data_IF_758879430418
#
_entry.id   IF_758879430418
#
_cell.length_a   1.000
_cell.length_b   1.000
_cell.length_c   1.000
_cell.angle_alpha   90.00
_cell.angle_beta   90.00
_cell.angle_gamma   90.00
#
_symmetry.space_group_name_H-M   'P 1'
#
loop_
_entity.id
_entity.type
_entity.pdbx_description
1 polymer ?
#
# COMPACT_ATOMS: atom_id res chain seq x y z
N UNK A 1 35.41 14.30 -8.67
CA UNK A 1 34.39 13.84 -7.73
C UNK A 1 34.02 15.62 -6.51
N UNK A 2 33.06 16.11 -7.24
CA UNK A 2 32.48 17.20 -6.29
C UNK A 2 31.48 16.78 -5.22
N UNK A 3 31.79 16.80 -3.86
CA UNK A 3 31.29 16.81 -2.81
C UNK A 3 29.62 16.82 -2.79
N UNK A 4 28.71 16.40 -2.61
CA UNK A 4 27.29 16.31 -1.93
C UNK A 4 27.83 17.33 -0.60
N UNK A 5 27.11 18.44 -0.44
CA UNK A 5 27.38 19.77 0.45
C UNK A 5 26.74 18.84 1.50
N UNK A 6 27.22 19.35 3.27
CA UNK A 6 26.85 18.61 4.08
C UNK A 6 25.40 18.65 3.97
N UNK A 7 24.56 17.52 3.96
CA UNK A 7 23.10 17.71 4.97
C UNK A 7 22.89 19.30 5.52
N UNK A 8 21.85 20.13 5.27
CA UNK A 8 21.51 20.66 5.87
C UNK A 8 21.23 20.10 8.19
N UNK A 9 21.42 20.90 8.95
CA UNK A 9 21.07 19.68 10.36
C UNK A 9 19.67 19.38 9.91
N UNK A 10 18.42 19.56 9.58
CA UNK A 10 17.56 19.72 9.74
C UNK A 10 16.94 18.15 9.13
N UNK A 11 17.91 17.87 7.80
CA UNK A 11 18.26 16.85 7.02
C UNK A 11 18.31 15.46 7.87
N UNK A 12 19.69 15.64 8.17
CA UNK A 12 19.92 14.64 8.99
C UNK A 12 19.39 14.22 10.38
N UNK A 13 18.73 15.24 10.86
CA UNK A 13 18.11 14.90 12.32
C UNK A 13 16.89 13.95 11.79
N UNK A 14 15.94 14.13 10.15
CA UNK A 14 15.13 13.52 9.59
C UNK A 14 15.60 12.10 8.93
N UNK A 15 16.92 12.18 8.24
CA UNK A 15 17.13 11.00 7.68
C UNK A 15 17.33 10.00 9.16
N UNK A 16 18.25 10.70 9.83
CA UNK A 16 18.00 9.93 11.54
C UNK A 16 16.98 9.03 12.19
N UNK A 17 16.07 9.67 12.18
CA UNK A 17 14.87 8.97 12.45
C UNK A 17 13.86 8.54 11.60
N UNK A 18 14.13 8.42 10.28
CA UNK A 18 13.44 7.46 10.01
C UNK A 18 13.09 5.89 10.51
N UNK A 19 13.75 5.51 10.73
CA UNK A 19 13.49 4.13 11.63
C UNK A 19 13.35 3.97 13.04
N UNK A 20 13.30 5.19 13.67
CA UNK A 20 11.98 5.37 14.13
C UNK A 20 10.36 4.88 15.04
N UNK A 21 9.83 4.65 15.09
CA UNK A 21 8.73 4.05 15.24
C UNK A 21 7.50 4.55 16.50
N UNK A 22 6.39 4.90 16.38
CA UNK A 22 5.68 5.68 17.00
C UNK A 22 5.46 4.99 18.41
N UNK A 23 5.21 3.65 18.57
CA UNK A 23 5.56 2.61 19.89
C UNK A 23 7.15 2.63 20.65
N UNK A 24 7.95 3.14 20.43
CA UNK A 24 9.43 3.24 20.88
C UNK A 24 10.01 1.88 20.44
N UNK A 25 9.67 1.20 19.31
CA UNK A 25 10.23 -0.19 19.05
C UNK A 25 11.83 0.52 17.79
N UNK A 26 11.53 1.57 17.61
CA UNK A 26 12.30 2.00 16.28
C UNK A 26 13.62 1.99 16.80
N UNK A 27 14.58 2.47 15.93
CA UNK A 27 16.08 2.58 16.32
C UNK A 27 16.63 4.16 15.43
N UNK A 28 17.67 4.32 15.81
CA UNK A 28 18.46 4.07 16.67
C UNK A 28 18.52 5.14 18.31
N UNK A 29 17.39 5.55 18.70
CA UNK A 29 16.70 6.06 19.44
C UNK A 29 16.33 5.41 20.52
N UNK A 30 14.87 4.86 20.06
CA UNK A 30 13.51 4.05 20.52
C UNK A 30 12.46 5.31 20.91
N UNK A 31 12.74 6.30 19.78
CA UNK A 31 11.88 7.60 20.07
C UNK A 31 10.56 7.08 20.21
N UNK A 32 9.50 7.72 20.61
CA UNK A 32 8.17 8.25 20.76
C UNK A 32 7.47 9.19 20.14
N UNK A 33 6.25 8.44 19.58
CA UNK A 33 4.85 9.70 19.26
C UNK A 33 5.89 11.04 18.74
N UNK A 34 5.82 11.82 19.38
CA UNK A 34 5.67 13.47 19.01
C UNK A 34 7.58 13.52 19.09
N UNK A 35 8.10 13.16 19.74
CA UNK A 35 9.82 13.28 19.65
C UNK A 35 10.14 12.76 18.25
N UNK A 36 9.55 12.22 17.42
CA UNK A 36 9.87 11.70 16.44
C UNK A 36 9.48 13.37 15.34
N UNK A 37 10.52 13.14 14.48
CA UNK A 37 9.70 14.33 13.44
C UNK A 37 9.01 14.20 12.65
N UNK A 38 7.77 15.16 12.17
CA UNK A 38 6.54 14.61 11.11
C UNK A 38 6.95 13.90 10.03
N UNK A 39 7.93 14.51 9.16
CA UNK A 39 8.74 14.35 8.04
C UNK A 39 9.37 12.67 7.82
N UNK A 40 9.99 12.43 9.21
CA UNK A 40 10.97 11.07 9.40
C UNK A 40 9.84 10.27 10.01
N UNK A 41 8.38 10.78 10.31
CA UNK A 41 7.23 9.45 10.34
C UNK A 41 6.37 9.07 8.88
N UNK A 42 6.34 10.20 8.23
CA UNK A 42 6.05 10.22 7.15
C UNK A 42 6.65 9.25 6.04
N UNK A 43 7.91 9.40 5.85
CA UNK A 43 9.00 8.50 5.36
C UNK A 43 9.23 7.19 5.63
N UNK A 44 9.03 7.04 7.14
CA UNK A 44 9.51 5.84 7.68
C UNK A 44 7.76 4.82 7.40
N UNK A 45 6.61 4.99 7.45
CA UNK A 45 5.90 4.53 7.03
C UNK A 45 5.61 3.84 5.21
N UNK A 46 6.14 5.24 4.60
CA UNK A 46 6.17 4.72 3.03
C UNK A 46 7.58 4.04 2.72
N UNK A 47 8.32 3.99 3.81
CA UNK A 47 9.49 2.65 3.62
C UNK A 47 8.55 1.29 4.21
N UNK A 48 8.36 1.25 5.15
CA UNK A 48 7.81 0.17 5.67
C UNK A 48 6.81 -0.68 4.86
N UNK A 49 5.87 0.24 3.86
CA UNK A 49 4.88 0.00 2.53
C UNK A 49 5.70 -0.56 1.79
N UNK A 50 6.47 0.26 1.19
CA UNK A 50 7.76 -0.04 0.33
C UNK A 50 8.18 -1.49 0.19
N UNK A 51 8.90 -2.15 1.66
CA UNK A 51 9.06 -3.15 1.84
C UNK A 51 8.18 -3.90 1.63
N UNK A 52 7.17 -4.06 2.60
CA UNK A 52 6.66 -5.27 2.69
C UNK A 52 5.84 -5.62 1.09
N UNK A 53 4.96 -4.98 0.23
CA UNK A 53 5.13 -4.63 -1.17
C UNK A 53 5.56 -5.33 -1.96
N UNK A 54 7.31 -5.35 -1.81
CA UNK A 54 8.39 -6.14 -2.62
C UNK A 54 9.04 -7.41 -2.31
N UNK A 55 8.83 -8.47 -3.26
CA UNK A 55 9.55 -9.79 -2.90
C UNK A 55 11.17 -9.50 -2.44
N UNK A 56 11.27 -10.53 -1.14
CA UNK A 56 13.02 -10.56 -1.01
C UNK A 56 13.46 -11.73 -0.94
N UNK A 57 14.97 -12.01 -1.31
CA UNK A 57 15.37 -13.23 -1.59
C UNK A 57 14.67 -14.54 -0.47
N UNK A 58 14.35 -13.44 1.19
CA UNK A 58 14.02 -14.56 2.62
C UNK A 58 12.41 -14.32 2.61
N UNK A 59 11.92 -13.66 2.06
CA UNK A 59 10.73 -13.04 2.34
C UNK A 59 9.68 -13.00 0.75
N UNK A 60 8.38 -13.66 0.78
CA UNK A 60 7.39 -13.02 -0.33
C UNK A 60 6.90 -11.94 -0.11
N UNK A 61 6.66 -10.79 -1.12
CA UNK A 61 5.56 -9.89 -0.89
C UNK A 61 3.97 -9.67 -0.64
N UNK A 62 4.25 -9.29 0.22
CA UNK A 62 2.33 -9.00 0.59
C UNK A 62 2.06 -8.21 -0.32
N UNK A 63 0.31 -8.41 -0.85
CA UNK A 63 -0.23 -7.60 -1.84
C UNK A 63 -0.53 -5.90 -0.62
N UNK A 64 -0.68 -4.74 -1.61
CA UNK A 64 -0.56 -3.50 -0.49
C UNK A 64 -1.70 -3.47 0.03
N UNK A 65 -3.05 -4.19 -0.14
CA UNK A 65 -3.96 -4.26 0.60
C UNK A 65 -3.77 -4.84 2.02
N UNK A 66 -2.87 -6.27 1.85
CA UNK A 66 -2.62 -6.95 3.09
C UNK A 66 -1.74 -6.27 3.93
N UNK A 67 -0.73 -5.33 3.20
CA UNK A 67 0.22 -4.82 4.21
C UNK A 67 -0.40 -3.79 4.97
N UNK A 68 -1.72 -3.19 4.52
CA UNK A 68 -1.83 -1.97 5.23
C UNK A 68 -3.56 -2.48 6.03
N UNK A 69 -4.49 -3.71 5.93
CA UNK A 69 -4.01 -4.10 6.69
C UNK A 69 -3.81 -4.47 7.79
N UNK A 70 -2.62 -4.71 7.91
CA UNK A 70 -1.93 -5.43 8.98
C UNK A 70 -1.17 -4.65 10.00
N UNK A 71 -1.29 -3.48 9.31
CA UNK A 71 -1.11 -1.83 9.70
C UNK A 71 -2.02 -1.57 10.44
N UNK A 72 -3.07 -1.82 10.18
CA UNK A 72 -4.40 -0.83 10.87
C UNK A 72 -4.91 -2.35 11.72
N UNK A 73 -4.93 -3.21 12.21
CA UNK A 73 -4.90 -4.54 12.42
C UNK A 73 -3.96 -4.81 13.70
N UNK A 74 -3.30 -4.87 13.74
CA UNK A 74 -1.78 -5.23 14.52
C UNK A 74 -2.09 -4.35 15.47
N UNK A 75 -2.52 -4.51 16.93
CA UNK A 75 -2.51 -3.56 18.05
C UNK A 75 -0.97 -3.33 18.75
N UNK A 76 -0.18 -4.26 17.61
CA UNK A 76 1.60 -3.98 18.30
C UNK A 76 2.35 -3.27 16.72
N UNK A 77 1.17 -2.74 15.97
CA UNK A 77 1.82 -2.15 15.20
C UNK A 77 2.69 -0.66 15.02
N UNK A 78 3.52 -0.67 14.44
CA UNK A 78 4.81 0.37 14.59
C UNK A 78 4.51 1.72 14.43
N UNK A 79 3.33 1.85 13.97
CA UNK A 79 2.52 2.99 13.32
C UNK A 79 1.39 4.05 13.86
N UNK A 80 1.27 4.90 14.41
CA UNK A 80 -0.02 5.41 14.61
C UNK A 80 -1.72 5.48 14.46
N UNK A 81 -2.70 5.26 14.91
CA UNK A 81 -3.69 5.15 13.93
C UNK A 81 -4.16 6.45 12.91
N UNK A 82 -3.43 7.72 13.14
CA UNK A 82 -3.79 8.59 12.65
C UNK A 82 -2.49 8.64 11.14
N UNK A 83 -1.64 7.87 11.06
CA UNK A 83 -0.21 7.99 10.49
C UNK A 83 -1.05 6.73 9.10
N UNK A 84 -1.78 5.67 9.74
CA UNK A 84 -1.84 4.75 8.80
C UNK A 84 -3.16 4.86 7.90
N UNK A 85 -3.98 5.88 8.38
CA UNK A 85 -5.28 6.77 7.61
C UNK A 85 -5.16 7.41 6.88
N UNK A 86 -3.93 8.28 7.20
CA UNK A 86 -2.85 9.69 6.29
C UNK A 86 -2.68 8.57 5.37
N UNK A 87 -1.80 7.43 5.50
CA UNK A 87 -1.04 6.63 4.47
C UNK A 87 -2.32 6.03 3.60
N UNK A 88 -3.75 5.58 3.98
CA UNK A 88 -4.16 5.00 3.30
C UNK A 88 -5.48 5.89 2.44
N UNK A 89 -5.40 7.22 3.06
CA UNK A 89 -6.07 8.43 2.61
C UNK A 89 -5.43 8.77 1.11
N UNK A 90 -3.81 8.28 0.96
CA UNK A 90 -3.13 9.15 0.21
C UNK A 90 -2.52 7.63 -1.29
N UNK A 91 -2.54 6.38 -0.34
CA UNK A 91 -2.37 5.61 -1.60
C UNK A 91 -3.49 4.88 -1.69
N UNK A 92 -4.29 5.13 -1.40
CA UNK A 92 -5.72 3.98 -1.54
C UNK A 92 -5.68 2.91 -0.58
N UNK A 93 -6.81 2.00 -0.57
CA UNK A 93 -7.41 0.81 0.18
C UNK A 93 -6.63 -0.57 -0.60
N UNK A 94 -6.97 -0.07 -1.49
CA UNK A 94 -6.17 -0.79 -3.64
C UNK A 94 -5.71 0.19 -3.86
N UNK A 95 -4.04 0.13 -3.70
CA UNK A 95 -3.00 0.69 -4.66
C UNK A 95 -3.12 0.50 -5.80
N UNK A 96 -2.60 1.42 -6.87
CA UNK A 96 -2.45 0.98 -8.21
C UNK A 96 -2.02 0.09 -8.18
N UNK A 97 -2.36 -0.54 -9.65
CA UNK A 97 -2.03 -2.42 -10.49
C UNK A 97 -2.16 -2.96 -9.32
N UNK A 98 -2.69 -3.35 -8.22
CA UNK A 98 -3.40 -4.30 -7.40
C UNK A 98 -4.43 -5.54 -8.33
N UNK A 99 -4.11 -6.49 -8.48
CA UNK A 99 -5.42 -7.12 -8.40
C UNK A 99 -6.29 -7.58 -7.87
N UNK A 100 -7.74 -7.37 -8.58
CA UNK A 100 -8.67 -7.86 -7.82
C UNK A 100 -9.85 -9.10 -8.52
N UNK A 101 -10.08 -9.91 -7.55
CA UNK A 101 -11.39 -10.99 -8.16
C UNK A 101 -12.53 -10.30 -8.13
N UNK A 102 -13.04 -10.30 -9.07
CA UNK A 102 -14.40 -9.20 -8.56
C UNK A 102 -15.41 -10.45 -8.59
N UNK A 103 -16.74 -10.17 -7.79
CA UNK A 103 -18.03 -11.33 -7.25
C UNK A 103 -18.44 -12.14 -8.75
N UNK A 104 -18.27 -11.68 -9.89
CA UNK A 104 -18.93 -11.86 -11.06
C UNK A 104 -17.61 -12.88 -11.49
N UNK A 105 -16.60 -13.06 -11.07
CA UNK A 105 -15.55 -13.68 -11.15
C UNK A 105 -14.89 -13.42 -12.17
N UNK A 106 -14.69 -11.88 -12.31
CA UNK A 106 -13.48 -11.41 -13.49
C UNK A 106 -12.36 -11.28 -12.86
N UNK A 107 -11.62 -10.87 -13.39
CA UNK A 107 -9.47 -10.35 -12.74
C UNK A 107 -9.89 -8.85 -13.24
N UNK A 108 -9.77 -8.16 -12.24
CA UNK A 108 -9.29 -6.75 -12.69
C UNK A 108 -8.24 -6.46 -12.13
N UNK A 109 -7.98 -5.18 -12.42
CA UNK A 109 -6.69 -4.19 -12.10
C UNK A 109 -6.85 -2.57 -11.58
N UNK A 110 -6.63 -2.06 -10.81
CA UNK A 110 -6.56 -1.10 -10.10
C UNK A 110 -5.62 -0.27 -11.37
N UNK A 111 -6.41 1.10 -11.72
CA UNK A 111 -6.05 1.69 -12.68
C UNK A 111 -6.42 3.14 -12.08
N UNK A 112 -7.41 3.55 -10.95
CA UNK A 112 -7.60 4.54 -10.20
C UNK A 112 -8.17 4.23 -8.81
N UNK A 113 -7.61 5.48 -8.38
CA UNK A 113 -8.32 6.08 -7.19
C UNK A 113 -9.79 6.65 -6.77
N UNK A 114 -10.28 6.06 -6.13
CA UNK A 114 -11.65 7.10 -5.92
C UNK A 114 -11.51 7.79 -4.90
N UNK A 115 -11.84 8.83 -4.72
CA UNK A 115 -10.88 9.72 -3.21
C UNK A 115 -11.97 9.87 -2.33
N UNK A 116 -13.78 9.21 -3.09
CA UNK A 116 -14.41 9.87 -2.18
C UNK A 116 -15.42 8.08 -1.27
N UNK A 117 -14.75 7.45 -1.75
CA UNK A 117 -14.91 5.94 -1.67
C UNK A 117 -13.40 5.21 -2.16
N UNK A 118 -12.55 5.18 -1.06
CA UNK A 118 -11.62 4.50 -1.19
C UNK A 118 -11.00 2.56 -1.16
N UNK A 119 -13.02 2.56 -0.50
CA UNK A 119 -12.99 0.45 -0.82
C UNK A 119 -13.32 0.46 -2.17
N UNK A 120 -13.87 1.53 -2.76
CA UNK A 120 -14.46 1.13 -4.43
C UNK A 120 -13.37 1.83 -5.75
N UNK A 121 -12.37 1.18 -5.73
CA UNK A 121 -11.77 2.00 -7.04
C UNK A 121 -12.23 1.58 -8.34
N UNK A 122 -11.60 2.58 -9.36
CA UNK A 122 -11.66 2.49 -10.88
C UNK A 122 -10.58 1.23 -11.22
N UNK A 123 -11.06 0.34 -11.96
CA UNK A 123 -10.54 -0.98 -12.39
C UNK A 123 -10.95 -1.54 -13.98
N UNK A 124 -9.82 -1.73 -14.40
CA UNK A 124 -9.98 -2.09 -15.31
C UNK A 124 -9.70 -3.81 -15.97
N UNK A 125 -10.53 -4.24 -16.53
CA UNK A 125 -10.76 -5.80 -16.83
C UNK A 125 -9.90 -5.99 -17.47
N UNK A 126 -9.04 -7.45 -16.68
CA UNK A 126 -7.80 -7.65 -17.63
C UNK A 126 -7.97 -9.15 -17.79
N UNK A 127 -8.90 -9.65 -17.13
CA UNK A 127 -9.27 -11.39 -17.56
C UNK A 127 -10.46 -11.63 -17.22
N UNK A 128 -11.57 -11.93 -18.61
CA UNK A 128 -13.12 -12.29 -18.63
C UNK A 128 -13.27 -13.35 -17.48
N UNK A 129 -14.30 -14.00 -17.29
CA UNK A 129 -14.75 -15.49 -16.80
C UNK A 129 -14.25 -16.48 -18.19
N UNK A 130 -13.69 -17.66 -17.37
CA UNK A 130 -13.07 -18.96 -18.10
C UNK A 130 -14.00 -19.28 -19.19
N UNK A 131 -13.07 -18.98 -20.60
CA UNK A 131 -14.01 -19.27 -21.84
C UNK A 131 -14.70 -17.93 -22.46
N UNK A 132 -14.21 -16.67 -21.67
CA UNK A 132 -15.17 -15.49 -22.56
C UNK A 132 -13.86 -15.04 -23.40
N UNK A 133 -14.42 -14.52 -24.57
CA UNK A 133 -13.61 -13.98 -25.62
C UNK A 133 -13.07 -12.52 -24.61
N UNK A 134 -11.32 -12.29 -25.17
CA UNK A 134 -11.00 -11.08 -24.13
C UNK A 134 -11.78 -9.89 -24.72
N UNK A 135 -12.35 -9.03 -23.89
CA UNK A 135 -13.07 -7.95 -24.09
C UNK A 135 -12.02 -6.99 -24.04
N UNK A 136 -11.64 -5.82 -25.04
CA UNK A 136 -11.23 -4.62 -25.04
C UNK A 136 -11.32 -3.90 -23.18
N UNK A 137 -10.01 -3.39 -22.73
CA UNK A 137 -10.55 -3.19 -21.88
C UNK A 137 -11.34 -2.52 -21.01
N UNK A 138 -12.06 -2.99 -20.47
CA UNK A 138 -13.33 -1.89 -20.01
C UNK A 138 -12.82 -1.80 -18.27
N UNK A 139 -12.72 -0.25 -18.34
CA UNK A 139 -12.73 0.65 -17.41
C UNK A 139 -14.07 0.56 -16.41
N UNK A 140 -14.31 -0.09 -15.26
CA UNK A 140 -15.30 -0.07 -14.44
C UNK A 140 -14.98 0.90 -12.86
N UNK A 141 -16.08 1.59 -13.15
CA UNK A 141 -15.53 2.14 -11.88
C UNK A 141 -16.73 1.73 -10.50
N UNK A 142 -16.43 1.19 -9.71
CA UNK A 142 -16.82 0.45 -8.57
C UNK A 142 -17.76 0.74 -8.37
N UNK A 143 -17.74 2.20 -7.63
CA UNK A 143 -18.19 3.07 -6.72
C UNK A 143 -19.86 3.39 -7.64
N UNK A 144 -19.95 3.47 -9.01
CA UNK A 144 -21.02 3.58 -10.00
C UNK A 144 -21.85 1.82 -10.03
N UNK A 145 -20.92 0.84 -9.66
CA UNK A 145 -21.21 -0.26 -10.19
C UNK A 145 -21.80 -1.04 -8.54
N UNK A 146 -22.77 -0.92 -7.76
CA UNK A 146 -23.08 -1.58 -6.46
C UNK A 146 -23.32 -3.30 -6.75
N UNK A 147 -23.13 -3.81 -7.82
CA UNK A 147 -23.45 -4.81 -7.96
C UNK A 147 -22.11 -6.19 -8.29
N UNK A 148 -21.32 -5.02 -8.77
CA UNK A 148 -19.79 -5.70 -8.39
C UNK A 148 -18.97 -5.65 -6.94
N UNK A 149 -18.43 -6.35 -6.63
CA UNK A 149 -17.79 -6.63 -5.08
C UNK A 149 -16.92 -6.85 -5.37
N UNK A 150 -15.30 -6.07 -4.85
CA UNK A 150 -14.22 -7.30 -4.42
C UNK A 150 -14.05 -8.62 -3.81
N UNK A 151 -14.24 -9.55 -4.49
CA UNK A 151 -14.26 -11.02 -3.66
C UNK A 151 -12.72 -10.97 -2.82
N UNK A 152 -11.49 -10.75 -3.46
CA UNK A 152 -10.35 -11.46 -3.29
C UNK A 152 -9.26 -10.65 -3.72
N UNK A 153 -7.98 -10.01 -3.17
CA UNK A 153 -6.87 -9.86 -3.82
C UNK A 153 -6.24 -10.52 -4.04
N UNK A 154 -5.75 -10.67 -5.28
CA UNK A 154 -4.43 -11.51 -6.00
C UNK A 154 -3.68 -11.31 -5.67
N UNK A 155 -2.95 -11.60 -5.02
CA UNK A 155 -0.84 -11.66 -5.53
C UNK A 155 -0.33 -12.27 -6.59
N UNK A 156 0.30 -11.57 -7.46
CA UNK A 156 0.65 -11.80 -8.38
C UNK A 156 1.24 -13.37 -8.86
N UNK A 157 1.97 -13.59 -7.35
CA UNK A 157 2.31 -15.22 -7.51
C UNK A 157 1.47 -16.17 -7.57
N UNK A 158 0.13 -15.71 -7.44
CA UNK A 158 -1.19 -16.96 -7.28
C UNK A 158 -1.86 -16.83 -9.04
N UNK A 159 -1.27 -15.41 -10.34
CA UNK A 159 -1.61 -15.84 -11.44
C UNK A 159 -0.55 -17.03 -12.55
N UNK A 160 0.74 -16.83 -11.50
CA UNK A 160 1.73 -17.64 -12.41
C UNK A 160 2.18 -19.31 -11.96
N UNK A 161 1.20 -19.48 -11.34
CA UNK A 161 0.82 -21.03 -10.90
C UNK A 161 0.04 -21.62 -12.33
N UNK A 162 0.34 -22.49 -12.56
CA UNK A 162 -0.41 -23.25 -13.85
C UNK A 162 -1.68 -23.76 -13.46
#
# INVERSE_FOLDING_TARGET
>A
LQGFGEPSGDLAEIVGQVFERANGSGSPLGRKGNEIREEARILGIVDALETCIHSRPYRKAFTGYQTLQEFSTDPAAPFSDDEVKTLIRSVSLFPYNELLRLSNGEVARVVDINRENLSRPIVEVVSGKPGAVPVASNLVNLAESPSLQISEVISLERLAQP
#
